data_IF_744720401040
#
_entry.id   IF_744720401040
#
_cell.length_a   1.000
_cell.length_b   1.000
_cell.length_c   1.000
_cell.angle_alpha   90.00
_cell.angle_beta   90.00
_cell.angle_gamma   90.00
#
_symmetry.space_group_name_H-M   'P 1'
#
loop_
_entity.id
_entity.type
_entity.pdbx_description
1 polymer ?
#
# COMPACT_ATOMS: atom_id res chain seq x y z
N UNK A 1 28.73 -10.26 83.92
CA UNK A 1 27.85 -8.43 83.25
C UNK A 1 28.10 -8.82 81.57
N UNK A 2 26.71 -8.85 80.81
CA UNK A 2 26.55 -9.53 79.57
C UNK A 2 26.46 -7.73 78.79
N UNK A 3 26.85 -7.63 78.49
CA UNK A 3 26.76 -6.67 76.86
C UNK A 3 25.74 -6.24 76.21
N UNK A 4 25.16 -5.08 76.03
CA UNK A 4 24.27 -4.43 75.12
C UNK A 4 23.74 -4.84 74.10
N UNK A 5 22.36 -4.80 74.13
CA UNK A 5 21.01 -4.46 73.04
C UNK A 5 22.13 -4.15 71.77
N UNK A 6 21.04 -4.93 70.85
CA UNK A 6 21.43 -4.10 69.53
C UNK A 6 19.74 -4.43 68.97
N UNK A 7 18.87 -3.01 68.78
CA UNK A 7 18.07 -3.07 68.11
C UNK A 7 18.36 -3.09 66.92
N UNK A 8 17.98 -4.41 66.23
CA UNK A 8 17.80 -3.52 64.60
C UNK A 8 16.44 -3.27 64.11
N UNK A 9 16.31 -2.08 63.82
CA UNK A 9 15.20 -1.19 63.22
C UNK A 9 16.04 0.04 62.12
N UNK A 10 16.23 -0.85 61.28
CA UNK A 10 16.40 -0.11 59.98
C UNK A 10 17.24 -0.52 58.42
N UNK A 11 16.02 -1.32 58.35
CA UNK A 11 15.83 -2.36 57.38
C UNK A 11 15.19 -1.76 56.23
N UNK A 12 13.85 -1.02 56.62
CA UNK A 12 13.28 -0.31 55.26
C UNK A 12 13.16 0.87 54.88
N UNK A 13 14.18 1.78 55.38
CA UNK A 13 14.07 3.03 54.82
C UNK A 13 14.78 3.50 53.84
N UNK A 14 15.47 2.52 52.82
CA UNK A 14 16.11 2.98 52.09
C UNK A 14 15.29 2.38 50.39
N UNK A 15 14.65 1.44 51.09
CA UNK A 15 13.39 0.84 50.16
C UNK A 15 12.06 1.97 49.08
N UNK A 16 11.70 3.10 49.53
CA UNK A 16 10.87 4.08 48.97
C UNK A 16 11.60 4.78 48.01
N UNK A 17 12.89 5.24 48.29
CA UNK A 17 13.84 5.98 47.35
C UNK A 17 14.13 5.48 45.89
N UNK A 18 14.36 4.24 46.08
CA UNK A 18 14.83 3.23 45.35
C UNK A 18 13.92 2.47 44.15
N UNK A 19 12.85 2.71 44.81
CA UNK A 19 11.90 2.17 44.39
C UNK A 19 10.88 3.33 43.22
N UNK A 20 10.95 4.97 43.87
CA UNK A 20 11.04 5.75 42.67
C UNK A 20 12.00 6.12 41.45
N UNK A 21 13.13 6.09 42.11
CA UNK A 21 14.22 6.06 41.36
C UNK A 21 13.78 4.96 39.79
N UNK A 22 13.74 3.52 40.15
CA UNK A 22 12.93 2.36 39.45
C UNK A 22 12.19 2.61 38.47
N UNK A 23 10.76 3.41 39.12
CA UNK A 23 10.21 3.58 38.20
C UNK A 23 10.53 4.56 36.69
N UNK A 24 11.03 5.70 37.69
CA UNK A 24 11.60 7.57 36.67
C UNK A 24 12.27 6.67 35.63
N UNK A 25 13.40 5.33 35.51
CA UNK A 25 14.18 5.00 34.51
C UNK A 25 12.87 4.19 33.54
N UNK A 26 12.03 3.11 34.50
CA UNK A 26 11.21 2.50 34.00
C UNK A 26 10.55 3.04 32.90
N UNK A 27 9.66 4.45 33.34
CA UNK A 27 9.01 5.65 32.64
C UNK A 27 10.03 6.03 31.39
N UNK A 28 11.25 6.63 31.64
CA UNK A 28 12.11 6.96 30.43
C UNK A 28 11.88 6.07 29.68
N UNK A 29 12.29 4.43 30.00
CA UNK A 29 12.56 3.50 28.67
C UNK A 29 11.29 3.51 28.24
N UNK A 30 10.31 3.43 28.95
CA UNK A 30 8.82 3.19 27.89
C UNK A 30 8.48 4.34 26.94
N UNK A 31 9.36 5.56 27.31
CA UNK A 31 8.87 6.70 26.46
C UNK A 31 9.73 6.49 25.71
N UNK A 32 11.10 5.81 25.98
CA UNK A 32 12.04 5.57 24.08
C UNK A 32 11.72 4.73 23.41
N UNK A 33 11.10 3.83 23.94
CA UNK A 33 10.65 2.34 23.02
C UNK A 33 9.19 3.05 22.50
N UNK A 34 8.78 3.71 23.02
CA UNK A 34 6.81 4.38 22.55
C UNK A 34 7.23 5.47 21.31
N UNK A 35 8.65 6.20 21.46
CA UNK A 35 8.94 7.44 20.36
C UNK A 35 9.16 6.50 19.39
N UNK A 36 10.10 5.37 19.35
CA UNK A 36 10.48 4.21 18.24
C UNK A 36 9.25 3.83 17.82
N UNK A 37 8.67 2.90 18.27
CA UNK A 37 7.31 2.57 17.75
C UNK A 37 6.04 3.30 17.24
N UNK A 38 5.97 4.10 17.73
CA UNK A 38 5.70 5.42 16.94
C UNK A 38 6.67 6.05 15.33
N UNK A 39 7.26 6.02 15.49
CA UNK A 39 7.95 6.22 14.40
C UNK A 39 8.86 5.10 13.20
N UNK A 40 8.34 3.68 13.41
CA UNK A 40 7.79 2.51 13.14
C UNK A 40 7.11 2.59 12.55
N UNK A 41 5.92 3.49 12.51
CA UNK A 41 4.47 3.30 12.75
C UNK A 41 4.45 4.25 11.65
N UNK A 42 5.04 5.67 11.83
CA UNK A 42 4.75 6.84 11.08
C UNK A 42 4.95 6.50 9.40
N UNK A 43 4.75 6.36 8.76
CA UNK A 43 5.49 6.71 6.74
C UNK A 43 4.76 5.78 6.01
N UNK A 44 4.07 5.24 6.49
CA UNK A 44 3.55 3.73 5.31
C UNK A 44 2.26 4.64 4.76
N UNK A 45 2.34 5.25 3.46
CA UNK A 45 1.21 5.69 2.55
C UNK A 45 0.73 4.60 1.92
N UNK A 46 -0.83 4.37 2.94
CA UNK A 46 -1.69 3.44 2.37
C UNK A 46 -2.26 4.12 1.35
N UNK A 47 -2.67 3.47 0.01
CA UNK A 47 -2.79 3.48 -1.07
C UNK A 47 -4.46 3.49 -1.10
N UNK A 48 -4.78 5.36 -1.29
CA UNK A 48 -6.36 5.30 -1.34
C UNK A 48 -7.43 5.12 -2.59
N UNK A 49 -6.69 6.09 -3.56
CA UNK A 49 -7.51 6.20 -5.14
C UNK A 49 -6.01 5.63 -5.87
N UNK A 50 -6.82 5.42 -6.76
CA UNK A 50 -6.23 4.81 -8.62
C UNK A 50 -7.06 5.74 -9.62
N UNK A 51 -6.59 6.52 -10.44
CA UNK A 51 -7.00 7.01 -11.66
C UNK A 51 -6.17 6.71 -12.98
N UNK A 52 -7.18 5.93 -14.18
CA UNK A 52 -6.43 5.10 -14.92
C UNK A 52 -6.60 6.74 -16.38
N UNK A 53 -6.01 6.74 -17.29
CA UNK A 53 -6.67 7.53 -18.46
C UNK A 53 -5.88 6.70 -19.79
N UNK A 54 -6.34 5.87 -21.00
CA UNK A 54 -8.19 6.37 -21.10
C UNK A 54 -8.60 5.32 -20.19
N UNK A 55 -9.99 5.77 -19.74
CA UNK A 55 -10.98 4.91 -19.05
C UNK A 55 -11.71 4.30 -19.95
N UNK A 56 -12.04 5.07 -21.02
CA UNK A 56 -12.47 4.01 -22.48
C UNK A 56 -11.38 4.15 -23.34
N UNK A 57 -11.77 3.05 -24.18
CA UNK A 57 -10.80 2.25 -25.36
C UNK A 57 -11.80 2.19 -26.61
N UNK A 58 -10.89 2.40 -27.46
CA UNK A 58 -12.03 2.46 -28.61
C UNK A 58 -11.55 1.64 -29.40
N UNK A 59 -11.66 0.72 -29.88
CA UNK A 59 -11.05 -0.32 -31.31
C UNK A 59 -11.92 -0.79 -32.11
N UNK A 60 -10.92 -0.79 -33.46
CA UNK A 60 -11.75 -1.23 -34.33
C UNK A 60 -12.33 -2.63 -34.86
N UNK A 61 -12.84 -3.07 -35.20
CA UNK A 61 -13.52 -4.58 -35.56
C UNK A 61 -12.56 -5.20 -36.49
N UNK A 62 -12.54 -6.58 -35.53
CA UNK A 62 -11.18 -7.28 -36.47
C UNK A 62 -12.24 -8.17 -37.53
N UNK A 63 -11.44 -8.90 -38.42
CA UNK A 63 -12.14 -9.57 -39.54
C UNK A 63 -12.88 -10.26 -39.61
N UNK A 64 -14.38 -10.74 -39.88
CA UNK A 64 -15.08 -11.56 -39.90
C UNK A 64 -14.20 -13.11 -38.99
N UNK A 65 -14.68 -13.24 -37.39
CA UNK A 65 -14.78 -14.33 -36.64
C UNK A 65 -13.60 -13.88 -36.25
N UNK A 66 -12.69 -12.78 -36.44
CA UNK A 66 -11.14 -12.60 -35.39
C UNK A 66 -11.84 -11.48 -34.40
N UNK A 67 -11.10 -11.64 -33.49
CA UNK A 67 -10.57 -10.93 -32.29
C UNK A 67 -10.94 -9.47 -32.75
N UNK A 68 -11.01 -8.25 -32.10
CA UNK A 68 -10.65 -7.09 -32.13
C UNK A 68 -9.57 -6.25 -31.16
N UNK A 69 -8.98 -5.98 -31.96
CA UNK A 69 -7.34 -5.99 -31.14
C UNK A 69 -6.86 -4.11 -31.47
N UNK A 70 -5.74 -3.75 -30.27
CA UNK A 70 -5.51 -2.47 -30.21
C UNK A 70 -4.10 -2.63 -29.40
N UNK A 71 -2.88 -1.14 -29.52
CA UNK A 71 -2.84 -1.32 -28.50
C UNK A 71 -2.87 0.05 -27.82
N UNK A 72 -2.83 0.00 -26.42
CA UNK A 72 -2.93 1.30 -25.77
C UNK A 72 -1.83 1.19 -24.69
N UNK A 73 -1.64 2.77 -24.66
CA UNK A 73 -1.01 3.21 -23.49
C UNK A 73 -1.66 3.77 -22.03
N UNK A 74 -1.94 3.35 -20.91
CA UNK A 74 -2.18 3.35 -19.91
C UNK A 74 -1.60 4.26 -18.87
N UNK A 75 -2.09 5.81 -18.90
CA UNK A 75 -1.22 6.10 -17.50
C UNK A 75 -2.30 6.75 -16.72
N UNK A 76 -1.33 5.51 -15.38
CA UNK A 76 -1.73 5.51 -13.82
C UNK A 76 -1.39 6.21 -13.23
N UNK A 77 -2.19 7.23 -11.97
CA UNK A 77 -2.12 8.18 -11.29
C UNK A 77 -2.43 7.37 -9.40
N UNK A 78 -1.43 7.08 -9.05
CA UNK A 78 -1.81 6.75 -7.33
C UNK A 78 -1.86 7.53 -6.54
N UNK A 79 -3.31 7.65 -5.24
CA UNK A 79 -3.11 8.51 -4.61
C UNK A 79 -3.35 8.28 -3.12
N UNK A 80 -2.51 8.53 -1.66
CA UNK A 80 -2.50 7.56 -0.63
C UNK A 80 -3.25 9.24 0.10
N UNK A 81 -4.22 8.28 1.11
CA UNK A 81 -4.95 8.80 2.04
C UNK A 81 -5.06 10.72 2.60
N UNK A 82 -3.68 11.20 2.20
CA UNK A 82 -3.76 12.17 2.15
C UNK A 82 -3.84 12.98 0.89
N UNK A 83 -3.67 12.51 -0.08
CA UNK A 83 -4.25 13.02 -1.71
C UNK A 83 -2.52 13.35 -2.45
N UNK A 84 -1.73 12.77 -1.32
CA UNK A 84 -0.18 13.01 -2.48
C UNK A 84 -0.17 11.60 -3.13
N UNK A 85 0.40 11.90 -4.49
CA UNK A 85 1.28 11.00 -5.84
C UNK A 85 1.89 9.71 -4.75
N UNK A 86 1.68 8.72 -5.19
CA UNK A 86 2.66 7.33 -4.19
C UNK A 86 3.45 7.11 -5.22
N UNK A 87 4.74 6.98 -5.61
CA UNK A 87 5.24 6.04 -6.60
C UNK A 87 5.69 4.40 -5.99
N UNK A 88 6.52 3.71 -7.12
CA UNK A 88 7.01 2.76 -6.53
C UNK A 88 6.38 1.71 -6.26
N UNK A 89 4.97 1.27 -7.00
CA UNK A 89 3.72 0.21 -7.01
C UNK A 89 4.58 -0.51 -8.09
N UNK A 90 3.01 -1.77 -7.68
CA UNK A 90 3.19 -2.71 -8.50
C UNK A 90 1.61 -2.41 -9.33
N UNK A 91 1.71 -2.38 -10.79
CA UNK A 91 0.73 -2.28 -11.34
C UNK A 91 0.36 -3.60 -12.18
N UNK A 92 -0.69 -4.79 -12.22
CA UNK A 92 -1.19 -5.30 -12.83
C UNK A 92 -2.76 -5.29 -13.48
N UNK A 93 -2.09 -5.37 -15.07
CA UNK A 93 -3.29 -5.07 -16.27
C UNK A 93 -3.97 -6.38 -16.13
N UNK A 94 -4.89 -6.73 -16.24
CA UNK A 94 -5.75 -8.14 -16.83
C UNK A 94 -6.84 -8.08 -17.76
N UNK A 95 -7.95 -9.01 -17.60
CA UNK A 95 -8.78 -8.62 -18.23
C UNK A 95 -9.08 -9.15 -19.88
N UNK A 96 -9.41 -8.11 -20.64
CA UNK A 96 -9.57 -7.96 -21.68
C UNK A 96 -8.28 -7.66 -22.74
N UNK A 97 -7.38 -8.24 -22.55
CA UNK A 97 -5.69 -8.18 -22.47
C UNK A 97 -5.22 -9.46 -23.05
N UNK A 98 -4.81 -9.18 -24.23
CA UNK A 98 -3.45 -10.42 -25.14
C UNK A 98 -3.30 -11.10 -24.43
N UNK A 99 -2.52 -10.56 -23.13
CA UNK A 99 -1.85 -10.90 -22.20
C UNK A 99 -1.26 -10.19 -20.84
N UNK A 100 -1.46 -10.99 -19.50
CA UNK A 100 -1.61 -9.86 -18.16
C UNK A 100 -0.16 -9.15 -18.59
N UNK A 101 0.15 -7.76 -17.76
CA UNK A 101 1.04 -7.65 -17.56
C UNK A 101 1.47 -6.89 -15.92
N UNK A 102 2.25 -6.94 -15.53
CA UNK A 102 2.45 -6.53 -13.98
C UNK A 102 3.80 -6.26 -14.13
N UNK A 103 4.20 -4.96 -13.83
CA UNK A 103 4.53 -3.77 -13.70
C UNK A 103 5.09 -2.99 -12.64
N UNK A 104 6.27 -3.11 -12.35
CA UNK A 104 6.85 -2.03 -11.41
C UNK A 104 6.71 -0.04 -11.60
N UNK A 105 6.09 0.98 -11.90
CA UNK A 105 5.94 2.13 -11.94
C UNK A 105 5.77 3.50 -10.94
N UNK A 106 5.56 4.02 -11.37
CA UNK A 106 5.71 5.38 -10.69
C UNK A 106 4.14 6.21 -10.77
N UNK A 107 3.85 6.92 -10.00
CA UNK A 107 2.44 7.76 -9.96
C UNK A 107 2.94 8.58 -11.54
N UNK A 108 1.56 8.41 -12.39
CA UNK A 108 1.67 8.88 -13.69
C UNK A 108 2.59 8.52 -14.63
N UNK A 109 3.11 7.30 -15.02
CA UNK A 109 3.50 6.20 -15.80
C UNK A 109 2.44 5.22 -16.43
N UNK A 110 3.37 5.18 -18.03
CA UNK A 110 2.37 4.49 -19.14
C UNK A 110 2.58 3.03 -18.80
N UNK A 111 1.59 2.40 -18.96
CA UNK A 111 1.76 1.03 -19.16
C UNK A 111 1.03 0.63 -20.67
N UNK A 112 1.49 0.03 -21.37
CA UNK A 112 1.16 0.02 -23.01
C UNK A 112 1.17 -1.72 -22.89
N UNK A 113 -0.61 -1.70 -23.27
CA UNK A 113 -1.37 -3.42 -23.58
C UNK A 113 -1.57 -3.11 -24.77
N UNK A 114 -1.86 -4.49 -25.29
CA UNK A 114 -2.50 -5.35 -26.20
C UNK A 114 -4.16 -5.57 -25.98
N UNK A 115 -5.16 -4.03 -26.03
CA UNK A 115 -6.01 -5.45 -25.62
C UNK A 115 -6.99 -5.94 -26.38
N UNK A 116 -7.38 -6.80 -26.15
CA UNK A 116 -8.47 -7.64 -27.10
C UNK A 116 -9.44 -8.37 -26.63
N UNK A 117 -10.76 -8.00 -27.45
CA UNK A 117 -12.16 -7.78 -27.14
C UNK A 117 -12.40 -9.43 -28.38
N UNK A 118 -13.35 -10.52 -27.81
CA UNK A 118 -13.97 -11.33 -28.59
C UNK A 118 -14.50 -11.61 -30.01
N UNK A 119 -14.42 -12.09 -30.59
CA UNK A 119 -15.69 -12.30 -31.50
C UNK A 119 -16.75 -12.14 -31.14
N UNK A 120 -17.81 -11.18 -31.77
CA UNK A 120 -19.05 -11.46 -31.28
C UNK A 120 -19.56 -10.38 -29.89
N UNK A 121 -18.36 -10.01 -29.76
CA UNK A 121 -18.60 -8.88 -28.22
C UNK A 121 -18.73 -7.72 -29.31
N UNK A 122 -19.41 -6.23 -28.68
CA UNK A 122 -19.16 -5.13 -28.55
C UNK A 122 -18.37 -4.15 -27.39
N UNK A 123 -18.21 -4.75 -26.03
CA UNK A 123 -17.64 -4.61 -25.14
C UNK A 123 -16.98 -5.61 -24.48
N UNK A 124 -15.81 -4.97 -24.02
CA UNK A 124 -14.46 -5.75 -22.73
C UNK A 124 -14.23 -4.89 -21.87
N UNK A 125 -13.92 -5.45 -20.84
CA UNK A 125 -13.15 -4.80 -19.44
C UNK A 125 -11.61 -5.25 -19.27
N UNK A 126 -11.30 -3.67 -19.14
CA UNK A 126 -9.78 -4.03 -18.87
C UNK A 126 -9.65 -4.10 -17.05
N UNK A 127 -9.14 -5.21 -16.22
CA UNK A 127 -8.69 -4.82 -14.85
C UNK A 127 -7.44 -4.04 -14.66
N UNK A 128 -7.49 -3.21 -13.74
CA UNK A 128 -6.08 -2.45 -13.15
C UNK A 128 -6.18 -2.55 -11.81
N UNK A 129 -4.94 -3.19 -11.35
CA UNK A 129 -4.73 -3.61 -10.00
C UNK A 129 -3.80 -2.81 -9.72
N UNK A 130 -3.63 -2.20 -8.53
CA UNK A 130 -2.52 -1.63 -8.11
C UNK A 130 -2.20 -1.96 -6.75
N UNK A 131 -0.97 -2.29 -6.54
CA UNK A 131 -0.44 -2.76 -5.01
C UNK A 131 1.19 -2.02 -4.41
N UNK A 132 0.92 -1.53 -3.32
CA UNK A 132 2.05 -1.05 -2.67
C UNK A 132 2.93 -2.24 -1.71
N UNK A 133 4.09 -2.41 -2.34
CA UNK A 133 4.88 -3.24 -1.27
C UNK A 133 4.66 -3.28 -0.06
N UNK A 134 4.83 -4.28 1.17
CA UNK A 134 5.41 -4.68 2.03
C UNK A 134 3.51 -4.08 3.12
N UNK A 135 2.30 -5.00 2.01
CA UNK A 135 1.03 -4.71 3.22
C UNK A 135 0.34 -3.55 2.75
N UNK A 136 0.97 -2.38 2.14
CA UNK A 136 0.28 -0.97 2.68
C UNK A 136 -0.85 -0.49 1.44
N UNK A 137 -1.92 -1.68 1.29
CA UNK A 137 -2.90 -1.37 0.61
C UNK A 137 -2.48 -1.96 -1.04
N UNK A 138 -4.26 -2.26 -1.45
CA UNK A 138 -4.12 -2.19 -2.75
C UNK A 138 -5.03 -1.47 -3.34
N UNK A 139 -5.09 -1.27 -4.49
CA UNK A 139 -6.46 -0.58 -4.98
C UNK A 139 -7.05 -1.03 -6.41
N UNK A 140 -8.19 -1.61 -7.40
CA UNK A 140 -8.13 -1.68 -8.09
C UNK A 140 -9.33 -0.52 -8.92
N UNK A 141 -9.01 -0.23 -10.20
CA UNK A 141 -10.30 0.43 -11.16
C UNK A 141 -10.17 -0.28 -12.67
N UNK A 142 -10.82 0.02 -13.34
CA UNK A 142 -11.22 -1.06 -14.92
C UNK A 142 -11.53 -0.02 -15.95
N UNK A 143 -10.96 -0.02 -16.93
CA UNK A 143 -11.00 0.94 -18.18
C UNK A 143 -11.83 -0.17 -19.15
N UNK A 144 -12.97 0.40 -19.98
CA UNK A 144 -13.92 -0.36 -20.49
C UNK A 144 -13.24 0.10 -21.95
N UNK A 145 -13.79 -1.38 -22.99
CA UNK A 145 -13.34 -1.27 -24.36
C UNK A 145 -14.57 -1.13 -25.18
N UNK A 146 -14.40 -0.69 -26.08
CA UNK A 146 -15.59 -0.25 -27.30
C UNK A 146 -15.20 -1.21 -28.70
N UNK A 147 -15.51 -1.42 -29.06
CA UNK A 147 -15.80 -2.27 -30.48
C UNK A 147 -16.14 -0.91 -31.43
N UNK A 148 -15.82 -0.36 -32.19
CA UNK A 148 -16.39 0.70 -33.05
C UNK A 148 -17.08 -0.57 -34.42
N UNK A 149 -18.45 0.15 -34.62
CA UNK A 149 -19.85 -0.23 -35.16
C UNK A 149 -19.55 0.24 -36.83
#
# INVERSE_FOLDING_TARGET
>A
MRRSGRESRGALEGLPLQLIIIVIIAAAALGVIYIWLNQASEGKATIKKVEVSPTEISVQPGEAGQPATATVDLTVWVYDTEGNEVDDFVVTVSGAVDQEVTKQIDSGDTVSVVVKVPPGQTTATVHIRVEKGGGMGSAETTALVYVQS
#
